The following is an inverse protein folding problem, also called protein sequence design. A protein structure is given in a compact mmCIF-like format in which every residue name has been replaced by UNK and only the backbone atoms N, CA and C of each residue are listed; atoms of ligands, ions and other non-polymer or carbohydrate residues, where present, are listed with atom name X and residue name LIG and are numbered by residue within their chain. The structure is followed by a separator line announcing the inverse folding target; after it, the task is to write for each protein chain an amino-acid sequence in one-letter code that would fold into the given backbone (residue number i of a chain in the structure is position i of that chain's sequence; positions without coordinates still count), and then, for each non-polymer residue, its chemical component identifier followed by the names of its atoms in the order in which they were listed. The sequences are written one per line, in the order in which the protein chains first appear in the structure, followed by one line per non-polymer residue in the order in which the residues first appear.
data_IF_819348997080
#
_entry.id   IF_819348997080
#
_cell.length_a   1.000
_cell.length_b   1.000
_cell.length_c   1.000
_cell.angle_alpha   90.00
_cell.angle_beta   90.00
_cell.angle_gamma   90.00
#
_symmetry.space_group_name_H-M   'P 1'
#
loop_
_entity.id
_entity.type
_entity.pdbx_description
1 polymer ?
#
# COMPACT_ATOMS: atom_id res chain seq x y z
N UNK A 1 2.76 4.27 17.95
CA UNK A 1 2.18 4.40 16.62
C UNK A 1 3.68 4.98 15.47
N UNK A 2 3.69 3.09 14.94
CA UNK A 2 5.73 3.31 14.47
C UNK A 2 4.79 3.85 12.81
N UNK A 3 5.30 4.84 11.80
CA UNK A 3 5.35 4.99 10.49
C UNK A 3 6.51 4.37 9.84
N UNK A 4 6.06 3.14 8.74
CA UNK A 4 6.76 2.43 8.13
C UNK A 4 6.68 2.97 6.91
N UNK A 5 8.18 3.01 5.99
CA UNK A 5 8.27 3.69 4.93
C UNK A 5 8.96 2.07 3.83
N UNK A 6 8.30 2.41 2.65
CA UNK A 6 8.38 0.83 1.85
C UNK A 6 8.99 1.56 0.71
N UNK A 7 10.45 1.19 0.26
CA UNK A 7 10.81 1.16 -0.90
C UNK A 7 10.23 0.59 -2.38
N UNK A 8 9.38 1.21 -3.01
CA UNK A 8 8.95 -0.12 -4.36
C UNK A 8 10.17 0.15 -5.26
N UNK A 9 11.08 0.81 -5.32
CA UNK A 9 11.50 1.60 -6.81
C UNK A 9 11.03 1.17 -7.74
N UNK A 10 11.41 0.80 -9.29
CA UNK A 10 11.02 0.62 -10.12
C UNK A 10 10.21 -0.68 -10.75
N UNK A 11 9.68 -1.17 -9.54
CA UNK A 11 9.02 -2.27 -9.02
C UNK A 11 7.32 -1.53 -10.15
N UNK A 12 6.73 -2.84 -10.99
CA UNK A 12 5.72 -2.77 -12.13
C UNK A 12 4.96 -2.96 -10.60
N UNK A 13 3.14 -2.32 -10.79
CA UNK A 13 2.56 -2.42 -9.58
C UNK A 13 2.16 -4.06 -9.45
N UNK A 14 1.81 -4.57 -9.68
CA UNK A 14 1.65 -6.24 -9.39
C UNK A 14 2.76 -6.41 -7.90
N UNK A 15 4.09 -6.14 -8.53
CA UNK A 15 5.30 -6.76 -7.61
C UNK A 15 4.80 -5.60 -6.41
N UNK A 16 4.90 -4.48 -6.48
CA UNK A 16 5.03 -3.31 -5.87
C UNK A 16 3.31 -3.78 -4.35
N UNK A 17 2.57 -4.17 -4.75
CA UNK A 17 1.26 -4.68 -3.85
C UNK A 17 1.37 -5.51 -3.53
N UNK A 18 1.82 -6.49 -3.77
CA UNK A 18 2.64 -7.98 -3.15
C UNK A 18 3.74 -7.71 -2.05
N UNK A 19 4.55 -7.00 -2.40
CA UNK A 19 5.50 -6.16 -1.26
C UNK A 19 4.26 -5.54 -0.04
N UNK A 20 3.51 -4.76 -0.41
CA UNK A 20 3.14 -3.92 0.61
C UNK A 20 1.81 -4.76 1.24
N UNK A 21 1.29 -6.04 0.48
CA UNK A 21 0.66 -6.75 1.37
C UNK A 21 1.26 -7.06 2.32
N UNK A 22 2.32 -7.72 2.44
CA UNK A 22 3.74 -8.73 3.63
C UNK A 22 3.85 -7.25 4.68
N UNK A 23 3.88 -5.70 4.08
CA UNK A 23 4.69 -4.49 5.34
C UNK A 23 3.47 -4.49 5.91
N UNK A 24 2.27 -4.57 5.29
CA UNK A 24 0.66 -4.54 6.26
C UNK A 24 0.30 -5.09 7.56
N UNK A 25 0.65 -6.48 6.86
CA UNK A 25 0.44 -7.52 7.72
C UNK A 25 1.70 -7.33 9.01
N UNK A 26 3.00 -6.57 8.88
CA UNK A 26 3.69 -6.92 9.96
C UNK A 26 3.37 -5.60 10.57
N UNK A 27 2.60 -4.56 9.88
CA UNK A 27 2.61 -3.13 10.72
C UNK A 27 1.32 -3.19 11.56
N UNK A 28 0.46 -3.70 11.76
CA UNK A 28 -0.29 -3.82 12.14
C UNK A 28 -1.62 -3.00 11.93
N UNK A 29 -3.29 -2.96 12.33
CA UNK A 29 -3.85 -1.96 12.37
C UNK A 29 -3.76 -0.44 12.48
N UNK A 30 -4.35 0.64 12.34
CA UNK A 30 -3.80 1.57 12.41
C UNK A 30 -2.56 2.62 12.20
N UNK A 31 -1.69 1.74 11.71
CA UNK A 31 0.12 1.70 11.05
C UNK A 31 -0.42 2.64 9.79
N UNK A 32 0.41 3.52 10.01
CA UNK A 32 0.40 4.24 8.55
C UNK A 32 2.16 4.00 7.58
N UNK A 33 1.61 3.48 6.39
CA UNK A 33 2.50 3.74 5.34
C UNK A 33 2.54 4.62 4.44
N UNK A 34 4.21 4.46 4.25
CA UNK A 34 4.67 5.29 3.48
C UNK A 34 5.25 4.87 2.08
N UNK A 35 4.49 4.54 0.92
CA UNK A 35 5.11 3.87 0.06
C UNK A 35 5.77 4.74 -1.24
N UNK A 36 7.28 4.44 -1.57
CA UNK A 36 7.56 5.26 -2.32
C UNK A 36 7.39 4.19 -3.59
N UNK A 37 6.84 4.91 -4.40
CA UNK A 37 6.94 4.13 -6.14
C UNK A 37 6.62 5.35 -7.03
N UNK A 38 7.50 4.97 -8.23
CA UNK A 38 7.97 5.15 -9.54
C UNK A 38 6.47 5.27 -10.36
N UNK A 39 6.41 3.74 -10.23
CA UNK A 39 5.23 3.73 -11.54
C UNK A 39 4.04 4.78 -11.36
N UNK A 40 3.68 5.04 -12.57
CA UNK A 40 2.74 5.72 -13.05
C UNK A 40 1.41 5.78 -12.88
N UNK A 41 0.86 4.23 -12.69
CA UNK A 41 -0.41 3.35 -12.48
C UNK A 41 -0.13 3.62 -10.99
N UNK A 42 0.36 3.74 -10.07
CA UNK A 42 0.41 3.81 -8.65
C UNK A 42 -0.69 4.93 -8.13
N UNK A 43 -1.02 6.33 -8.56
CA UNK A 43 -1.93 6.94 -8.31
C UNK A 43 -3.43 6.02 -8.53
N UNK A 44 -3.48 5.58 -9.55
CA UNK A 44 -4.89 4.73 -9.60
C UNK A 44 -5.07 3.90 -8.90
N UNK A 45 -3.76 2.72 -8.61
CA UNK A 45 -4.16 1.10 -8.20
C UNK A 45 -4.08 1.35 -6.93
N UNK A 46 -3.55 2.17 -6.31
CA UNK A 46 -3.22 2.46 -4.57
C UNK A 46 -4.55 2.83 -4.08
N UNK A 47 -5.36 3.59 -4.28
CA UNK A 47 -7.28 4.00 -3.86
C UNK A 47 -7.58 2.50 -4.44
N UNK A 48 -7.65 1.88 -5.59
CA UNK A 48 -8.74 1.33 -5.40
C UNK A 48 -8.18 -0.51 -4.89
N UNK A 49 -6.63 -0.81 -4.74
CA UNK A 49 -6.29 -1.31 -3.49
C UNK A 49 -6.57 -1.27 -2.32
N UNK A 50 -6.78 -0.18 -2.00
CA UNK A 50 -7.23 0.04 -0.69
C UNK A 50 -8.40 -0.21 -0.27
N UNK A 51 -9.60 0.51 -1.11
CA UNK A 51 -10.77 0.34 -1.35
C UNK A 51 -11.04 -1.26 -1.26
N UNK A 52 -10.61 -2.17 -2.11
CA UNK A 52 -10.91 -3.55 -2.23
C UNK A 52 -10.37 -3.83 -0.77
N UNK A 53 -9.60 -4.19 -0.15
CA UNK A 53 -9.19 -4.46 0.91
C UNK A 53 -9.50 -3.60 2.42
N UNK A 54 -10.24 -2.72 2.21
CA UNK A 54 -10.99 -2.18 3.40
C UNK A 54 -9.92 -1.14 3.90
N UNK A 55 -8.26 -0.57 3.57
CA UNK A 55 -7.44 -0.02 4.14
C UNK A 55 -7.95 1.64 3.42
N UNK A 56 -7.09 2.93 4.43
CA UNK A 56 -7.64 3.80 3.88
C UNK A 56 -6.47 4.38 3.25
N UNK A 57 -6.78 4.73 1.78
CA UNK A 57 -5.51 5.78 1.50
C UNK A 57 -5.73 6.94 1.50
N UNK A 58 -4.64 7.48 1.75
CA UNK A 58 -4.38 8.85 2.02
C UNK A 58 -3.68 10.00 1.60
N UNK A 59 -3.47 9.77 0.38
CA UNK A 59 -2.88 10.60 -1.06
C UNK A 59 -1.93 9.85 -1.21
N UNK A 60 -1.09 11.12 -1.85
CA UNK A 60 0.52 11.72 -2.24
C UNK A 60 0.78 12.34 -0.88
N UNK A 61 2.27 12.07 -0.45
CA UNK A 61 3.16 13.23 0.37
C UNK A 61 3.62 14.12 -0.23
N UNK A 62 2.74 15.31 -0.09
CA UNK A 62 3.57 16.63 -0.39
C UNK A 62 5.17 17.10 0.24
N UNK A 63 5.66 17.17 -0.68
CA UNK A 63 7.37 17.61 -0.51
C UNK A 63 8.25 16.45 -0.36
N UNK A 64 7.91 15.47 -0.49
CA UNK A 64 8.95 14.34 -0.74
C UNK A 64 9.38 14.21 -1.79
N UNK A 65 10.99 13.81 -1.57
CA UNK A 65 11.78 13.88 -2.51
C UNK A 65 12.03 13.15 -3.36
N UNK A 66 11.20 12.03 -3.42
CA UNK A 66 10.68 11.14 -4.13
C UNK A 66 9.37 10.80 -4.55
N UNK A 67 8.48 10.24 -5.50
CA UNK A 67 7.01 10.12 -5.42
C UNK A 67 6.85 9.03 -4.43
N UNK A 68 5.74 9.54 -2.91
CA UNK A 68 5.52 8.98 -1.76
C UNK A 68 4.13 8.99 -1.84
N UNK A 69 3.17 8.27 -1.23
CA UNK A 69 2.25 8.11 -1.12
C UNK A 69 1.92 7.06 0.04
N UNK A 70 0.68 7.68 0.91
CA UNK A 70 0.44 7.05 2.26
C UNK A 70 -0.59 6.22 2.29
N UNK A 71 -1.12 5.36 3.09
CA UNK A 71 -2.33 4.53 3.19
C UNK A 71 -2.43 4.19 4.86
N UNK A 72 -3.09 3.85 5.30
CA UNK A 72 -3.48 3.40 6.54
C UNK A 72 -4.02 2.20 6.82
N UNK A 73 -3.17 1.08 7.12
CA UNK A 73 -3.96 -0.09 7.27
C UNK A 73 -4.94 -0.14 8.58
N UNK A 74 -6.02 -0.85 7.92
CA UNK A 74 -7.78 -0.89 8.51
C UNK A 74 -7.28 -2.29 9.58
N UNK A 75 -8.54 -1.86 10.56
CA UNK A 75 -8.60 -2.67 11.76
C UNK A 75 -8.95 -4.24 11.35
N UNK A 76 -9.97 -4.12 9.94
CA UNK A 76 -10.60 -5.45 9.68
C UNK A 76 -10.75 -5.32 7.93
N UNK A 77 -9.26 -5.42 8.00
CA UNK A 77 -8.25 -5.99 6.75
C UNK A 77 -8.85 -6.98 6.22
N UNK A 78 -9.27 -7.03 4.63
CA UNK A 78 -9.77 -8.29 4.16
C UNK A 78 -8.37 -8.43 3.56
N UNK A 79 -8.24 -10.18 4.17
CA UNK A 79 -7.04 -10.58 3.45
C UNK A 79 -7.35 -11.30 1.90
N UNK A 80 -6.16 -10.59 1.03
CA UNK A 80 -6.46 -11.28 -0.23
C UNK A 80 -5.60 -12.27 -0.67
N UNK A 81 -5.49 -13.30 -1.45
CA UNK A 81 -5.15 -14.72 -1.43
C UNK A 81 -3.93 -14.45 -2.17
N UNK A 82 -2.34 -15.38 -1.54
CA UNK A 82 -0.98 -15.47 -1.49
C UNK A 82 -0.79 -15.11 -3.11
N UNK A 83 -1.54 -15.69 -4.03
CA UNK A 83 -1.16 -15.93 -5.60
C UNK A 83 -2.26 -14.94 -6.55
N UNK A 84 -2.72 -14.31 -5.66
CA UNK A 84 -4.16 -13.43 -6.65
C UNK A 84 -4.34 -12.16 -5.61
N UNK A 85 -3.87 -11.15 -5.41
CA UNK A 85 -3.48 -9.82 -4.30
C UNK A 85 -5.07 -9.26 -5.03
N UNK A 86 -5.58 -9.83 -6.19
CA UNK A 86 -6.83 -8.70 -6.21
C UNK A 86 -8.10 -9.87 -6.17
N UNK A 87 -7.79 -10.58 -5.50
CA UNK A 87 -8.79 -11.63 -5.14
C UNK A 87 -8.81 -11.75 -3.52
N UNK A 88 -9.94 -11.50 -2.71
CA UNK A 88 -10.64 -11.97 -1.61
C UNK A 88 -10.27 -13.11 -0.97
N UNK A 89 -9.53 -13.89 -0.04
CA UNK A 89 -9.34 -14.93 0.67
C UNK A 89 -10.36 -15.49 1.11
#
# INVERSE_FOLDING_TARGET
MADLVVDGGDKLCVQLLIELRGHVRRAGPGAVIHLIATDPAAPVDLPAWCHLTGHTYLGPVEGAERPTFALRVAEEAHETQDARPWHMA
#
